data_IF_069533845957
#
_entry.id   IF_069533845957
#
_cell.length_a   1.000
_cell.length_b   1.000
_cell.length_c   1.000
_cell.angle_alpha   90.00
_cell.angle_beta   90.00
_cell.angle_gamma   90.00
#
_symmetry.space_group_name_H-M   'P 1'
#
loop_
_entity.id
_entity.type
_entity.pdbx_description
1 polymer ?
#
# COMPACT_ATOMS: atom_id res chain seq x y z
N UNK A 1 -12.98 -40.29 3.47
CA UNK A 1 -11.60 -39.45 2.64
C UNK A 1 -10.41 -40.06 3.20
N UNK A 2 -9.58 -40.27 2.44
CA UNK A 2 -8.13 -40.92 2.63
C UNK A 2 -6.83 -39.53 3.40
N UNK A 3 -6.62 -39.62 4.54
CA UNK A 3 -5.88 -38.70 4.96
C UNK A 3 -4.48 -38.38 4.10
N UNK A 4 -3.67 -37.04 4.02
CA UNK A 4 -2.25 -37.00 3.49
C UNK A 4 -1.66 -36.30 4.76
N UNK A 5 -1.98 -34.77 5.36
CA UNK A 5 -1.09 -34.01 6.49
C UNK A 5 -2.08 -33.85 7.21
N UNK A 6 -1.25 -34.06 8.20
CA UNK A 6 -1.47 -33.08 9.43
C UNK A 6 -1.22 -32.42 10.17
N UNK A 7 -1.67 -30.79 9.81
CA UNK A 7 -1.99 -29.87 10.47
C UNK A 7 -2.15 -29.09 11.85
N UNK A 8 -1.04 -28.26 12.22
CA UNK A 8 -1.24 -27.31 13.30
C UNK A 8 -1.11 -26.03 13.53
N UNK A 9 -2.59 -25.47 13.60
CA UNK A 9 -2.68 -23.61 13.78
C UNK A 9 -2.39 -23.31 15.81
N UNK A 10 -1.72 -22.33 15.93
CA UNK A 10 -1.36 -21.98 17.18
C UNK A 10 -1.15 -20.75 16.95
N UNK A 11 -2.63 -20.15 18.17
CA UNK A 11 -2.46 -19.06 18.21
C UNK A 11 -1.33 -18.38 19.51
N UNK A 12 -0.79 -17.28 19.77
CA UNK A 12 0.38 -16.94 20.33
C UNK A 12 0.23 -15.61 20.86
N UNK A 13 -0.90 -14.69 20.54
CA UNK A 13 -1.01 -13.89 21.16
C UNK A 13 -2.22 -13.41 21.85
N UNK A 14 -2.62 -14.50 22.34
CA UNK A 14 -3.97 -14.32 23.81
C UNK A 14 -5.04 -14.03 23.42
N UNK A 15 -5.37 -13.72 21.98
CA UNK A 15 -6.84 -13.71 21.47
C UNK A 15 -7.11 -14.93 20.90
N UNK A 16 -8.72 -15.27 21.04
CA UNK A 16 -9.11 -16.28 20.68
C UNK A 16 -9.23 -16.09 18.83
N UNK A 17 -8.84 -17.20 18.18
CA UNK A 17 -9.55 -16.60 17.03
C UNK A 17 -10.35 -17.56 16.26
N UNK A 18 -11.81 -17.17 15.38
CA UNK A 18 -12.57 -18.05 14.70
C UNK A 18 -12.92 -17.95 13.31
N UNK A 19 -12.75 -18.89 12.66
CA UNK A 19 -12.82 -18.64 11.08
C UNK A 19 -11.91 -18.06 10.41
N UNK A 20 -10.90 -17.71 10.80
CA UNK A 20 -9.44 -16.93 10.32
C UNK A 20 -9.09 -17.10 9.36
N UNK A 21 -8.63 -16.67 8.60
CA UNK A 21 -8.15 -17.55 7.36
C UNK A 21 -6.63 -17.65 7.51
N UNK A 22 -5.99 -19.16 7.53
CA UNK A 22 -4.86 -19.62 7.74
C UNK A 22 -4.51 -20.13 6.00
N UNK A 23 -3.17 -19.80 5.50
CA UNK A 23 -2.54 -20.25 4.39
C UNK A 23 -1.54 -21.16 5.16
N UNK A 24 -1.18 -22.00 4.01
CA UNK A 24 -0.04 -23.25 4.14
C UNK A 24 0.17 -23.31 2.64
N UNK A 25 1.54 -23.79 2.23
CA UNK A 25 2.10 -24.45 1.60
C UNK A 25 2.11 -25.83 1.43
N UNK A 26 1.87 -26.62 1.09
CA UNK A 26 1.83 -27.98 0.91
C UNK A 26 2.42 -29.24 0.38
N UNK A 27 4.30 -29.68 0.40
CA UNK A 27 4.23 -30.39 -0.56
C UNK A 27 3.87 -31.55 -0.64
N UNK A 28 3.66 -31.94 -2.05
CA UNK A 28 2.87 -33.63 -2.00
C UNK A 28 4.03 -34.24 -2.85
N UNK A 29 4.45 -35.28 -2.70
CA UNK A 29 5.07 -36.56 -3.13
C UNK A 29 4.35 -36.99 -4.58
N UNK A 30 5.12 -37.40 -5.50
CA UNK A 30 4.32 -37.70 -6.89
C UNK A 30 3.24 -38.78 -6.75
N UNK A 31 3.99 -39.93 -6.32
CA UNK A 31 3.35 -41.21 -5.61
C UNK A 31 1.97 -41.57 -5.22
N UNK A 32 1.29 -39.90 -4.68
CA UNK A 32 -0.03 -39.81 -4.03
C UNK A 32 -1.11 -39.66 -5.40
N UNK A 33 -0.22 -39.39 -6.83
CA UNK A 33 -0.54 -39.19 -8.06
C UNK A 33 -2.28 -37.94 -7.97
N UNK A 34 -1.83 -36.99 -7.58
CA UNK A 34 -2.76 -36.18 -7.36
C UNK A 34 -2.88 -34.93 -8.17
N UNK A 35 -3.69 -35.09 -9.05
CA UNK A 35 -3.71 -33.99 -10.80
C UNK A 35 -4.55 -33.31 -10.10
N UNK A 36 -6.32 -33.33 -9.35
CA UNK A 36 -6.81 -32.49 -9.44
C UNK A 36 -7.22 -31.93 -7.94
N UNK A 37 -6.93 -30.58 -7.70
CA UNK A 37 -7.15 -29.66 -6.81
C UNK A 37 -8.35 -29.76 -5.35
N UNK A 38 -9.25 -30.12 -7.00
CA UNK A 38 -10.56 -29.84 -6.47
C UNK A 38 -11.17 -31.24 -5.56
N UNK A 39 -10.57 -32.20 -5.45
CA UNK A 39 -10.34 -33.37 -4.62
C UNK A 39 -9.94 -33.15 -3.16
N UNK A 40 -8.78 -32.04 -3.04
CA UNK A 40 -8.54 -31.83 -1.64
C UNK A 40 -9.63 -31.59 -0.88
N UNK A 41 -9.02 -31.55 0.69
CA UNK A 41 -10.29 -31.10 1.54
C UNK A 41 -9.51 -30.94 2.90
N UNK A 42 -9.99 -29.69 3.92
CA UNK A 42 -8.93 -29.69 5.04
C UNK A 42 -10.32 -29.96 6.25
N UNK A 43 -10.07 -30.66 6.78
CA UNK A 43 -10.90 -31.50 7.54
C UNK A 43 -10.86 -30.75 9.32
N UNK A 44 -11.21 -30.80 10.14
CA UNK A 44 -10.87 -30.59 11.56
C UNK A 44 -10.55 -31.57 12.52
N UNK A 45 -10.51 -31.45 13.90
CA UNK A 45 -10.17 -32.48 14.75
C UNK A 45 -11.08 -33.42 14.97
N UNK A 46 -12.24 -32.96 14.49
CA UNK A 46 -13.48 -33.98 14.28
C UNK A 46 -13.80 -34.79 13.10
N UNK A 47 -13.06 -34.35 12.32
CA UNK A 47 -13.39 -34.81 11.05
C UNK A 47 -14.22 -34.00 10.13
N UNK A 48 -14.58 -33.40 10.26
CA UNK A 48 -15.79 -32.45 9.67
C UNK A 48 -14.79 -31.30 8.77
N UNK A 49 -15.31 -31.28 7.80
CA UNK A 49 -14.95 -30.56 6.40
C UNK A 49 -14.92 -28.96 6.73
N UNK A 50 -14.12 -28.48 7.07
CA UNK A 50 -13.96 -27.04 6.97
C UNK A 50 -13.82 -26.21 5.41
N UNK A 51 -14.37 -24.74 5.24
CA UNK A 51 -13.95 -24.20 4.03
C UNK A 51 -12.81 -23.86 4.14
N UNK A 52 -12.19 -24.37 2.42
CA UNK A 52 -10.92 -24.44 1.90
C UNK A 52 -10.93 -24.23 1.00
N UNK A 53 -9.67 -23.51 -0.23
CA UNK A 53 -9.62 -22.85 -1.47
C UNK A 53 -8.22 -23.80 -1.39
N UNK A 54 -7.56 -23.81 -2.73
CA UNK A 54 -6.25 -24.32 -3.18
C UNK A 54 -5.97 -24.36 -4.36
N UNK A 55 -4.46 -23.67 -4.20
CA UNK A 55 -4.01 -23.19 -4.89
C UNK A 55 -2.85 -23.78 -5.72
N UNK A 56 -2.32 -24.31 -6.92
CA UNK A 56 -1.51 -25.29 -7.27
C UNK A 56 -0.03 -24.22 -7.51
N UNK A 57 0.91 -24.43 -7.41
CA UNK A 57 2.00 -23.58 -6.94
C UNK A 57 3.18 -24.10 -8.49
N UNK A 58 3.13 -25.50 -7.98
CA UNK A 58 4.04 -26.11 -8.97
C UNK A 58 3.31 -27.99 -9.18
N UNK A 59 3.76 -28.35 -10.30
CA UNK A 59 3.57 -30.60 -11.17
C UNK A 59 4.92 -30.76 -10.73
N UNK A 60 4.63 -32.22 -10.41
CA UNK A 60 6.05 -32.79 -11.20
C UNK A 60 5.83 -32.63 -12.25
N UNK A 61 6.38 -31.90 -13.49
CA UNK A 61 5.92 -31.53 -14.49
C UNK A 61 5.82 -29.71 -15.03
N UNK A 62 5.62 -29.69 -16.08
CA UNK A 62 4.99 -28.42 -16.32
C UNK A 62 3.83 -27.96 -15.62
N UNK A 63 3.89 -26.62 -14.84
CA UNK A 63 2.73 -26.29 -14.41
C UNK A 63 1.32 -25.80 -15.00
N UNK A 64 1.67 -25.84 -16.16
CA UNK A 64 0.00 -26.04 -17.44
C UNK A 64 -0.48 -27.02 -17.23
N UNK A 65 0.63 -28.13 -17.29
CA UNK A 65 -0.12 -30.10 -17.32
C UNK A 65 -0.86 -29.95 -16.38
N UNK A 66 -2.18 -29.66 -16.54
CA UNK A 66 -3.62 -30.10 -15.31
C UNK A 66 -3.46 -31.62 -15.22
N UNK A 67 -2.88 -32.46 -15.92
CA UNK A 67 -2.87 -34.15 -15.76
C UNK A 67 -1.63 -34.44 -15.07
N UNK A 68 -0.85 -33.45 -14.81
CA UNK A 68 1.11 -33.97 -14.28
C UNK A 68 0.74 -33.88 -12.88
N UNK A 69 0.74 -34.92 -11.39
CA UNK A 69 0.43 -34.54 -10.32
C UNK A 69 1.20 -33.56 -9.43
N UNK A 70 0.30 -33.19 -8.68
CA UNK A 70 0.45 -31.57 -7.80
C UNK A 70 1.88 -31.93 -6.71
N UNK A 71 2.83 -31.26 -6.99
CA UNK A 71 4.25 -31.02 -5.96
C UNK A 71 4.04 -30.26 -5.10
N UNK A 72 3.53 -28.80 -5.22
CA UNK A 72 3.00 -27.99 -4.08
C UNK A 72 1.62 -27.33 -4.05
N UNK A 73 0.91 -27.29 -3.37
CA UNK A 73 -0.19 -27.10 -3.26
C UNK A 73 -0.67 -25.87 -2.11
N UNK A 74 -0.75 -24.43 -2.37
CA UNK A 74 -1.60 -23.31 -1.14
C UNK A 74 -2.64 -23.90 -0.73
N UNK A 75 -3.09 -24.16 -0.03
CA UNK A 75 -4.20 -24.12 1.19
C UNK A 75 -4.37 -22.84 1.65
N UNK A 76 -5.94 -22.12 1.65
CA UNK A 76 -6.73 -21.64 2.01
C UNK A 76 -7.58 -21.97 2.81
N UNK A 77 -7.72 -21.72 4.48
CA UNK A 77 -8.92 -22.46 5.10
C UNK A 77 -9.16 -21.51 6.53
N UNK A 78 -10.41 -22.27 6.43
CA UNK A 78 -11.06 -21.23 7.88
C UNK A 78 -10.77 -21.64 9.38
N UNK A 79 -9.89 -21.25 10.24
CA UNK A 79 -9.37 -21.90 11.06
C UNK A 79 -9.24 -21.53 12.56
N UNK A 80 -10.08 -22.27 12.94
CA UNK A 80 -10.24 -21.50 15.09
C UNK A 80 -8.98 -21.80 15.56
N UNK A 81 -8.83 -20.88 16.72
CA UNK A 81 -7.68 -21.74 17.51
C UNK A 81 -7.80 -20.51 19.13
N UNK A 82 -8.36 -21.67 20.10
CA UNK A 82 -8.26 -20.61 21.55
C UNK A 82 -7.22 -19.58 21.52
N UNK A 83 -7.37 -18.83 22.56
CA UNK A 83 -6.00 -17.63 23.30
C UNK A 83 -5.35 -18.60 23.80
N UNK A 84 -3.87 -18.39 22.98
CA UNK A 84 -2.42 -19.04 23.43
C UNK A 84 -2.85 -20.72 23.08
N UNK A 85 -4.39 -21.24 22.36
CA UNK A 85 -4.07 -22.22 22.23
C UNK A 85 -3.76 -23.37 20.80
N UNK A 86 -4.15 -24.46 20.31
CA UNK A 86 -3.84 -24.88 19.29
C UNK A 86 -5.11 -25.97 18.77
N UNK A 87 -4.84 -25.84 17.77
CA UNK A 87 -5.73 -26.74 16.84
C UNK A 87 -5.31 -27.57 15.76
N UNK A 88 -5.98 -28.54 15.64
CA UNK A 88 -5.48 -29.69 14.70
C UNK A 88 -6.42 -29.43 13.65
N UNK A 89 -5.76 -29.99 12.28
CA UNK A 89 -6.66 -29.89 11.29
C UNK A 89 -5.97 -31.12 10.03
N UNK A 90 -6.38 -31.20 8.89
CA UNK A 90 -5.71 -32.36 8.30
C UNK A 90 -6.10 -32.43 6.99
N UNK A 91 -5.27 -32.25 6.03
CA UNK A 91 -5.32 -32.47 4.26
C UNK A 91 -5.73 -33.31 3.98
N UNK A 92 -7.05 -34.12 3.60
CA UNK A 92 -7.72 -35.21 2.76
C UNK A 92 -7.88 -35.02 1.58
N UNK A 93 -7.92 -36.31 0.61
CA UNK A 93 -8.47 -36.76 -0.64
C UNK A 93 -9.94 -36.96 -0.57
N UNK A 94 -10.66 -36.85 -1.18
CA UNK A 94 -11.92 -36.88 -1.14
C UNK A 94 -11.81 -37.96 -2.70
N UNK A 95 -13.03 -38.44 -2.51
CA UNK A 95 -13.25 -39.24 -3.97
C UNK A 95 -13.35 -38.93 -5.27
N UNK A 96 -14.56 -37.88 -5.40
CA UNK A 96 -15.00 -36.44 -6.15
C UNK A 96 -14.47 -35.41 -5.85
N UNK A 97 -14.85 -34.69 -6.83
CA UNK A 97 -14.09 -33.23 -6.85
C UNK A 97 -15.15 -32.29 -6.47
N UNK A 98 -15.09 -31.39 -5.46
CA UNK A 98 -16.68 -30.27 -5.17
C UNK A 98 -15.96 -29.18 -5.33
N UNK A 99 -16.89 -28.09 -5.85
CA UNK A 99 -16.83 -26.85 -5.73
C UNK A 99 -17.26 -26.07 -4.71
N UNK A 100 -16.68 -25.25 -3.48
CA UNK A 100 -17.12 -24.65 -2.23
C UNK A 100 -17.82 -23.01 -2.57
N UNK A 101 -18.99 -22.32 -2.00
CA UNK A 101 -19.64 -21.64 -2.68
C UNK A 101 -18.52 -20.91 -1.57
N UNK A 102 -18.76 -19.19 -1.66
CA UNK A 102 -17.92 -18.41 -1.32
C UNK A 102 -18.27 -16.79 -1.94
N UNK A 103 -16.91 -16.23 -1.91
CA UNK A 103 -17.21 -15.08 -2.40
C UNK A 103 -17.66 -14.89 -3.99
N UNK A 104 -19.16 -13.68 -3.75
CA UNK A 104 -19.61 -13.35 -5.58
C UNK A 104 -18.47 -12.01 -5.83
N UNK A 105 -18.37 -12.14 -7.16
CA UNK A 105 -17.32 -11.33 -7.65
C UNK A 105 -17.92 -10.86 -9.07
N UNK A 106 -18.64 -9.87 -9.53
CA UNK A 106 -18.72 -9.60 -10.78
C UNK A 106 -17.92 -8.19 -11.16
N UNK A 107 -17.22 -9.10 -12.27
CA UNK A 107 -16.35 -7.66 -12.92
C UNK A 107 -17.09 -7.50 -14.25
N UNK A 108 -16.71 -6.26 -14.70
CA UNK A 108 -16.99 -5.40 -16.05
C UNK A 108 -16.05 -4.53 -16.23
N UNK A 109 -15.68 -4.21 -17.79
CA UNK A 109 -14.46 -2.92 -18.06
C UNK A 109 -14.96 -1.98 -17.22
N UNK A 110 -15.60 -1.19 -16.41
CA UNK A 110 -15.60 -0.38 -15.78
C UNK A 110 -15.74 -0.20 -14.25
N UNK A 111 -15.70 -1.38 -14.08
CA UNK A 111 -15.96 -1.85 -12.13
C UNK A 111 -15.83 -3.32 -11.92
N UNK A 112 -15.35 -3.69 -10.38
CA UNK A 112 -14.94 -5.02 -9.73
C UNK A 112 -15.96 -4.87 -8.37
N UNK A 113 -16.79 -5.52 -8.35
CA UNK A 113 -17.70 -5.74 -7.79
C UNK A 113 -17.66 -6.74 -6.70
N UNK A 114 -17.44 -7.01 -5.42
CA UNK A 114 -16.62 -8.09 -4.25
C UNK A 114 -17.46 -8.47 -3.12
N UNK A 115 -19.09 -9.47 -3.17
CA UNK A 115 -19.39 -9.52 -2.03
C UNK A 115 -19.07 -10.35 -1.35
N UNK A 116 -18.71 -10.18 0.09
CA UNK A 116 -18.13 -10.97 0.74
C UNK A 116 -19.05 -12.06 1.59
N UNK A 117 -20.43 -11.55 2.09
CA UNK A 117 -21.60 -11.92 2.55
C UNK A 117 -21.44 -11.09 3.81
N UNK A 118 -20.06 -10.19 4.03
CA UNK A 118 -20.17 -9.66 5.49
C UNK A 118 -20.10 -8.11 5.07
N UNK A 119 -19.54 -7.72 3.23
CA UNK A 119 -19.84 -6.40 3.02
C UNK A 119 -19.81 -6.75 1.18
N UNK A 120 -19.94 -5.75 0.92
CA UNK A 120 -19.62 -5.13 -0.99
C UNK A 120 -19.16 -3.98 -0.79
N UNK A 121 -17.91 -4.32 -1.43
CA UNK A 121 -16.69 -3.76 -2.14
C UNK A 121 -17.17 -3.46 -3.72
N UNK A 122 -16.50 -2.28 -3.97
CA UNK A 122 -16.94 -1.86 -5.17
C UNK A 122 -15.41 -0.62 -5.57
N UNK A 123 -14.85 -0.97 -6.67
CA UNK A 123 -13.35 -0.51 -7.30
C UNK A 123 -14.45 -0.08 -8.95
N UNK A 124 -13.51 1.10 -9.03
CA UNK A 124 -13.77 1.78 -10.43
C UNK A 124 -12.43 1.72 -11.18
N UNK A 125 -12.40 1.46 -12.72
CA UNK A 125 -11.88 1.17 -14.03
C UNK A 125 -11.48 2.76 -14.47
N UNK A 126 -12.24 3.68 -13.92
CA UNK A 126 -11.77 5.27 -14.24
C UNK A 126 -10.82 6.27 -13.29
N UNK A 127 -10.91 5.70 -11.80
CA UNK A 127 -10.09 6.35 -10.78
C UNK A 127 -9.92 5.42 -9.56
N UNK A 128 -8.80 5.81 -9.26
CA UNK A 128 -8.28 4.50 -7.83
C UNK A 128 -8.87 5.44 -6.62
N UNK A 129 -9.65 5.67 -6.27
CA UNK A 129 -9.85 5.97 -4.75
C UNK A 129 -10.25 5.40 -2.99
N UNK A 130 -9.27 4.35 -3.51
CA UNK A 130 -8.98 2.99 -2.46
C UNK A 130 -10.33 2.09 -2.48
N UNK A 131 -11.48 2.60 -2.31
CA UNK A 131 -12.62 1.88 -2.52
C UNK A 131 -13.17 2.91 -2.98
N UNK A 132 -14.20 2.34 -4.30
CA UNK A 132 -15.05 3.33 -4.98
C UNK A 132 -16.58 3.36 -3.88
N UNK A 133 -16.52 2.30 -3.41
CA UNK A 133 -17.99 2.18 -2.23
C UNK A 133 -17.85 0.84 -1.95
N UNK A 134 -18.08 1.18 -0.47
CA UNK A 134 -18.56 -0.16 0.80
C UNK A 134 -20.12 -0.35 1.25
N UNK A 135 -20.13 -1.17 0.97
CA UNK A 135 -21.63 -1.38 2.08
C UNK A 135 -21.52 -2.58 3.24
N UNK A 136 -21.94 -2.08 4.17
CA UNK A 136 -22.01 -3.17 5.19
C UNK A 136 -23.37 -2.98 6.24
N UNK A 137 -23.89 -4.53 6.09
CA UNK A 137 -25.28 -4.75 6.46
C UNK A 137 -25.91 -3.80 6.08
N UNK A 138 -25.93 -3.41 4.52
CA UNK A 138 -26.86 -2.57 3.84
C UNK A 138 -26.81 -1.53 4.09
N UNK A 139 -26.00 -0.80 4.60
CA UNK A 139 -25.49 0.87 4.99
C UNK A 139 -24.34 1.05 3.84
N UNK A 140 -24.16 2.11 3.39
CA UNK A 140 -22.69 3.00 2.78
C UNK A 140 -22.10 3.30 3.60
N UNK A 141 -20.82 2.77 4.17
CA UNK A 141 -19.86 3.21 4.94
C UNK A 141 -18.87 3.88 4.24
N UNK A 142 -18.64 3.84 3.32
CA UNK A 142 -17.78 4.44 2.08
C UNK A 142 -18.18 4.97 0.67
N UNK A 143 -18.50 6.19 0.82
CA UNK A 143 -18.77 6.69 -0.51
C UNK A 143 -17.83 7.16 -1.69
N UNK A 144 -18.48 7.20 -3.09
CA UNK A 144 -17.24 7.65 -4.02
C UNK A 144 -16.99 9.34 -3.69
N UNK A 145 -15.76 9.28 -3.44
CA UNK A 145 -15.34 10.65 -3.73
C UNK A 145 -14.10 10.67 -3.86
N UNK A 146 -13.44 12.00 -4.57
CA UNK A 146 -12.15 12.28 -4.66
C UNK A 146 -11.00 12.73 -3.33
N UNK A 147 -11.34 12.72 -2.28
CA UNK A 147 -11.00 12.86 -1.21
C UNK A 147 -10.05 11.51 -0.94
N UNK A 148 -10.55 10.51 -1.12
CA UNK A 148 -10.18 9.06 -0.96
C UNK A 148 -9.03 9.00 -1.97
N UNK A 149 -8.36 7.50 -1.02
CA UNK A 149 -6.96 7.33 -2.05
C UNK A 149 -5.84 7.57 -1.45
N UNK A 150 -4.50 6.91 -1.99
CA UNK A 150 -3.56 7.39 -2.05
C UNK A 150 -3.11 9.11 -2.33
N UNK A 151 -2.51 9.82 -1.93
CA UNK A 151 -2.11 11.25 -1.61
C UNK A 151 -1.16 11.78 -1.60
N UNK A 152 -0.10 12.14 -2.91
CA UNK A 152 1.24 12.49 -2.37
C UNK A 152 1.26 14.32 -2.24
N UNK A 153 1.68 14.84 -1.17
CA UNK A 153 1.98 15.86 -1.26
C UNK A 153 3.21 16.55 -1.86
N UNK A 154 3.76 17.49 -2.61
CA UNK A 154 4.99 18.17 -3.13
C UNK A 154 5.42 18.78 -2.31
N UNK A 155 6.50 19.51 -2.55
CA UNK A 155 7.27 20.33 -1.16
C UNK A 155 6.83 21.44 -1.59
N UNK A 156 6.44 22.10 -2.83
CA UNK A 156 6.04 22.99 -3.09
C UNK A 156 4.26 23.20 -2.61
N UNK A 157 4.02 22.02 -1.78
CA UNK A 157 2.44 22.27 -1.60
C UNK A 157 1.51 21.21 -2.26
N UNK A 158 2.04 21.23 -3.86
CA UNK A 158 1.04 20.52 -4.70
C UNK A 158 0.60 19.53 -4.18
N UNK A 159 -0.53 18.68 -4.22
CA UNK A 159 -1.29 17.11 -3.86
C UNK A 159 -1.62 16.89 -4.96
N UNK A 160 -1.06 15.45 -5.52
CA UNK A 160 -1.20 14.66 -6.14
C UNK A 160 -2.01 13.25 -5.80
N UNK A 161 -3.02 12.91 -6.60
CA UNK A 161 -4.20 11.51 -6.16
C UNK A 161 -3.94 10.31 -7.24
N UNK A 162 -4.47 9.52 -6.47
CA UNK A 162 -4.94 8.54 -7.19
C UNK A 162 -6.03 8.36 -7.80
N UNK A 163 -7.06 9.11 -7.11
CA UNK A 163 -8.62 9.60 -7.39
C UNK A 163 -8.67 10.31 -8.54
N UNK A 164 -7.29 11.02 -9.17
CA UNK A 164 -7.27 11.77 -10.39
C UNK A 164 -6.74 11.23 -11.21
N UNK A 165 -6.28 9.76 -11.15
CA UNK A 165 -5.81 9.17 -11.99
C UNK A 165 -6.78 7.95 -12.68
N UNK A 166 -7.03 7.25 -13.83
CA UNK A 166 -7.06 6.30 -14.27
C UNK A 166 -5.81 5.15 -14.49
N UNK A 167 -6.57 3.88 -13.78
CA UNK A 167 -5.24 2.74 -13.44
C UNK A 167 -5.00 2.43 -14.73
N UNK A 168 -3.83 2.01 -15.16
CA UNK A 168 -3.25 1.13 -16.34
C UNK A 168 -3.49 -0.14 -16.39
N UNK A 169 -3.57 -1.07 -15.51
CA UNK A 169 -4.23 -1.89 -14.82
C UNK A 169 -4.70 -1.92 -13.85
N UNK A 170 -5.81 -2.93 -14.08
CA UNK A 170 -7.03 -3.06 -13.20
C UNK A 170 -7.78 -4.18 -13.38
N UNK A 171 -7.71 -5.61 -12.41
CA UNK A 171 -7.70 -6.53 -12.57
C UNK A 171 -8.35 -7.50 -11.46
N UNK A 172 -9.17 -8.39 -11.49
CA UNK A 172 -9.02 -9.54 -10.38
C UNK A 172 -7.67 -10.31 -10.49
N UNK A 173 -6.75 -10.16 -9.83
CA UNK A 173 -5.54 -11.10 -9.94
C UNK A 173 -5.57 -12.50 -9.24
N UNK A 174 -6.50 -12.51 -8.06
CA UNK A 174 -6.63 -13.68 -7.35
C UNK A 174 -8.66 -13.98 -7.42
N UNK A 175 -8.75 -15.12 -7.24
CA UNK A 175 -10.40 -14.96 -7.16
C UNK A 175 -10.35 -16.71 -6.91
N UNK A 176 -10.34 -16.74 -5.78
CA UNK A 176 -11.14 -17.83 -5.22
C UNK A 176 -12.50 -17.86 -4.20
N UNK A 177 -13.28 -18.77 -3.40
CA UNK A 177 -14.18 -19.28 -2.47
C UNK A 177 -14.05 -18.26 -1.45
N UNK A 178 -12.82 -17.80 -0.91
CA UNK A 178 -12.26 -17.47 0.61
C UNK A 178 -11.40 -16.57 0.01
N UNK A 179 -11.25 -16.63 -0.78
CA UNK A 179 -9.88 -15.41 -1.06
C UNK A 179 -9.84 -14.53 -2.44
N UNK A 180 -9.79 -13.17 -2.17
CA UNK A 180 -10.21 -12.38 -3.81
C UNK A 180 -8.89 -11.28 -3.55
N UNK A 181 -8.51 -11.09 -4.63
CA UNK A 181 -7.25 -10.01 -4.56
C UNK A 181 -7.71 -9.27 -6.13
N UNK A 182 -7.47 -7.67 -5.73
CA UNK A 182 -7.66 -6.80 -6.80
C UNK A 182 -6.18 -6.32 -7.36
N UNK A 183 -5.64 -6.24 -8.27
CA UNK A 183 -4.71 -5.27 -8.65
C UNK A 183 -5.10 -4.23 -9.42
N UNK A 184 -4.61 -3.46 -9.05
CA UNK A 184 -4.57 -1.82 -9.55
C UNK A 184 -3.00 -1.12 -9.66
N UNK A 185 -2.87 -0.70 -10.83
CA UNK A 185 -1.59 0.41 -11.01
C UNK A 185 -1.85 0.94 -12.32
N UNK A 186 -1.26 2.32 -11.51
CA UNK A 186 -1.29 3.53 -11.99
C UNK A 186 -0.50 4.86 -11.66
N UNK A 187 -0.92 5.60 -11.95
CA UNK A 187 -0.29 6.82 -11.59
C UNK A 187 -0.97 7.75 -10.54
N UNK A 188 0.14 8.81 -10.22
CA UNK A 188 -0.38 9.50 -8.95
C UNK A 188 -0.96 11.45 -10.40
N UNK A 189 -1.98 11.94 -10.39
CA UNK A 189 -2.57 13.72 -10.61
C UNK A 189 -3.12 14.36 -10.15
N UNK A 190 -2.55 15.83 -10.65
CA UNK A 190 -2.99 16.66 -9.41
C UNK A 190 -4.74 17.20 -9.58
N UNK A 191 -5.56 17.95 -9.80
CA UNK A 191 -6.70 18.09 -9.99
C UNK A 191 -6.56 18.61 -11.19
N UNK A 192 -5.71 19.27 -12.01
CA UNK A 192 -5.95 19.59 -13.59
C UNK A 192 -4.98 18.13 -14.29
N UNK A 193 -4.72 17.10 -14.11
CA UNK A 193 -4.66 16.21 -14.57
C UNK A 193 -3.39 15.92 -14.99
N UNK A 194 -2.24 16.98 -14.34
CA UNK A 194 -1.04 16.60 -14.42
C UNK A 194 -0.47 15.99 -13.98
N UNK A 195 0.81 14.71 -14.64
CA UNK A 195 1.08 13.41 -13.62
C UNK A 195 2.37 14.02 -12.77
N UNK A 196 2.23 13.53 -11.48
CA UNK A 196 3.42 13.13 -10.49
C UNK A 196 4.92 12.67 -10.87
N UNK A 197 5.59 13.80 -11.47
CA UNK A 197 6.70 13.42 -12.15
C UNK A 197 7.92 13.18 -11.37
N UNK A 198 9.19 12.35 -11.66
CA UNK A 198 10.17 12.03 -11.21
C UNK A 198 10.71 13.58 -11.85
N UNK A 199 11.51 13.94 -10.71
CA UNK A 199 12.35 15.54 -10.62
C UNK A 199 11.60 16.68 -10.44
N UNK A 200 10.16 16.54 -10.63
CA UNK A 200 9.32 17.65 -10.06
C UNK A 200 9.11 18.07 -8.60
N UNK A 201 9.80 17.89 -8.36
CA UNK A 201 10.49 18.54 -6.71
C UNK A 201 11.57 18.75 -6.26
N UNK A 202 12.12 20.20 -6.69
CA UNK A 202 13.30 21.02 -6.39
C UNK A 202 13.09 22.42 -5.93
N UNK A 203 12.46 22.84 -4.93
CA UNK A 203 12.25 24.29 -4.98
C UNK A 203 13.29 25.01 -4.66
N UNK A 204 14.32 24.06 -4.07
CA UNK A 204 15.82 24.19 -2.90
C UNK A 204 17.10 24.96 -3.71
N UNK A 205 16.80 25.49 -5.12
CA UNK A 205 17.39 26.27 -6.02
C UNK A 205 16.72 27.89 -6.66
N UNK A 206 15.56 28.15 -5.81
CA UNK A 206 15.00 29.16 -6.40
C UNK A 206 14.89 30.71 -5.37
N UNK A 207 15.18 30.42 -4.28
CA UNK A 207 15.77 31.70 -3.53
C UNK A 207 16.89 32.83 -3.21
N UNK A 208 17.74 32.58 -4.19
CA UNK A 208 19.02 33.51 -3.75
C UNK A 208 18.70 33.67 -5.36
N UNK A 209 18.97 34.92 -5.49
CA UNK A 209 19.90 35.73 -6.69
C UNK A 209 21.22 34.99 -7.06
N UNK A 210 21.45 34.70 -8.55
CA UNK A 210 22.92 33.81 -8.53
C UNK A 210 23.72 34.22 -8.20
N UNK A 211 25.15 34.14 -7.41
CA UNK A 211 26.22 34.16 -7.35
C UNK A 211 26.78 34.29 -8.72
N UNK A 212 27.98 34.95 -9.74
CA UNK A 212 28.50 34.87 -10.39
C UNK A 212 29.59 33.35 -11.04
N UNK A 213 29.35 32.46 -9.91
CA UNK A 213 29.69 30.86 -9.74
C UNK A 213 28.59 30.40 -9.69
N UNK A 214 27.44 30.48 -9.38
CA UNK A 214 25.82 29.60 -9.37
C UNK A 214 25.96 29.76 -11.20
N UNK A 215 25.88 31.21 -12.28
CA UNK A 215 25.38 31.30 -13.29
C UNK A 215 26.22 31.02 -14.13
N UNK A 216 27.61 30.01 -13.86
CA UNK A 216 28.02 29.23 -14.48
C UNK A 216 27.39 27.75 -14.82
N UNK A 217 26.30 27.39 -13.42
CA UNK A 217 25.95 26.33 -13.98
C UNK A 217 24.47 26.33 -14.38
N UNK A 218 23.97 27.37 -14.21
CA UNK A 218 22.57 28.34 -14.69
C UNK A 218 22.67 28.45 -16.35
N UNK A 219 23.49 28.50 -16.87
CA UNK A 219 23.91 28.45 -18.37
C UNK A 219 23.59 27.25 -19.01
N UNK A 220 23.04 25.88 -18.71
CA UNK A 220 23.23 24.73 -18.55
C UNK A 220 21.51 24.64 -18.79
N UNK A 221 20.55 25.61 -17.99
CA UNK A 221 19.00 24.98 -18.38
C UNK A 221 18.41 26.35 -19.26
N UNK A 222 18.97 27.38 -19.22
CA UNK A 222 17.86 28.50 -19.73
C UNK A 222 18.09 28.66 -21.29
N UNK A 223 19.26 27.65 -21.70
CA UNK A 223 18.72 27.49 -23.39
C UNK A 223 17.63 26.44 -24.05
N UNK A 224 17.16 26.12 -23.18
CA UNK A 224 15.86 25.05 -23.67
C UNK A 224 14.76 25.69 -22.83
N UNK A 225 14.47 27.11 -22.34
CA UNK A 225 13.18 27.62 -21.95
C UNK A 225 12.91 29.01 -22.34
N UNK A 226 13.63 29.39 -23.70
CA UNK A 226 12.57 30.89 -24.24
C UNK A 226 12.88 31.16 -25.45
N UNK A 227 11.75 31.20 -25.74
CA UNK A 227 10.84 31.40 -27.39
C UNK A 227 11.60 32.49 -28.71
N UNK A 228 11.23 31.99 -29.34
CA UNK A 228 11.36 33.07 -30.86
C UNK A 228 12.51 34.46 -30.86
N UNK A 229 13.11 34.27 -31.53
CA UNK A 229 13.89 34.70 -32.79
C UNK A 229 14.90 36.03 -32.22
N UNK A 230 15.99 35.64 -31.67
CA UNK A 230 16.93 36.95 -31.81
C UNK A 230 18.49 36.15 -32.39
N UNK A 231 19.18 37.21 -32.97
CA UNK A 231 20.08 36.65 -33.65
C UNK A 231 21.63 36.41 -32.70
N UNK A 232 22.60 36.01 -33.04
CA UNK A 232 23.43 34.97 -32.06
C UNK A 232 24.81 35.91 -32.60
N UNK A 233 25.48 36.32 -31.64
CA UNK A 233 26.56 36.97 -31.70
C UNK A 233 28.17 35.39 -31.69
N UNK A 234 28.94 35.59 -32.67
CA UNK A 234 30.13 35.08 -33.05
C UNK A 234 31.06 34.89 -31.29
N UNK A 235 31.49 34.19 -30.59
CA UNK A 235 32.30 33.81 -29.78
C UNK A 235 32.77 32.57 -29.19
N UNK A 236 33.83 32.04 -29.16
CA UNK A 236 34.57 31.32 -28.69
C UNK A 236 34.07 29.40 -28.34
N UNK A 237 34.40 28.45 -29.17
CA UNK A 237 34.02 27.45 -29.01
C UNK A 237 35.03 26.36 -28.09
N UNK A 238 35.41 26.22 -27.16
CA UNK A 238 36.04 25.75 -26.79
C UNK A 238 35.66 25.08 -25.08
N UNK A 239 34.10 25.28 -24.75
CA UNK A 239 33.83 24.61 -23.65
C UNK A 239 32.56 23.68 -23.99
N UNK A 240 32.98 22.03 -23.61
CA UNK A 240 32.33 21.01 -24.27
C UNK A 240 30.57 21.24 -24.73
N UNK A 241 30.45 21.41 -25.81
CA UNK A 241 29.36 21.43 -26.59
C UNK A 241 28.86 19.78 -25.70
N UNK A 242 28.10 19.79 -24.82
CA UNK A 242 27.34 18.62 -24.22
C UNK A 242 25.91 18.29 -25.21
N UNK A 243 25.74 18.20 -26.26
CA UNK A 243 24.83 17.43 -27.19
C UNK A 243 24.11 16.62 -26.14
N UNK A 244 23.00 16.49 -25.80
CA UNK A 244 22.25 15.65 -25.40
C UNK A 244 21.65 15.04 -26.85
N UNK A 245 22.00 13.84 -26.85
CA UNK A 245 21.73 12.92 -27.97
C UNK A 245 19.97 12.59 -27.70
N UNK A 246 19.62 12.53 -26.50
CA UNK A 246 17.97 12.92 -25.95
C UNK A 246 17.39 13.92 -25.04
N UNK A 247 16.77 14.71 -25.55
CA UNK A 247 15.93 15.80 -25.03
C UNK A 247 15.77 15.39 -23.13
N UNK A 248 15.95 15.74 -22.33
CA UNK A 248 16.23 15.28 -20.58
C UNK A 248 14.41 14.99 -20.01
N UNK A 249 13.70 16.08 -20.60
CA UNK A 249 12.48 16.02 -20.49
C UNK A 249 11.78 14.69 -20.73
N UNK A 250 11.97 14.45 -21.92
CA UNK A 250 11.90 12.77 -22.79
C UNK A 250 12.22 11.90 -21.66
N UNK A 251 12.92 11.98 -20.31
CA UNK A 251 13.44 11.35 -19.85
C UNK A 251 13.18 10.66 -18.28
N UNK A 252 12.38 12.28 -18.47
CA UNK A 252 11.03 12.23 -17.05
C UNK A 252 10.48 10.59 -17.37
N UNK A 253 9.86 10.20 -16.03
CA UNK A 253 8.73 8.96 -15.89
C UNK A 253 8.12 10.18 -14.79
N UNK A 254 6.58 9.63 -15.14
CA UNK A 254 5.91 9.44 -13.69
C UNK A 254 5.63 8.54 -12.70
N UNK A 255 5.75 9.02 -11.48
CA UNK A 255 5.90 7.84 -10.27
C UNK A 255 4.62 6.64 -10.89
N UNK A 256 4.74 5.64 -10.10
CA UNK A 256 3.58 4.84 -10.42
C UNK A 256 3.25 4.14 -9.03
N UNK A 257 2.51 3.06 -9.11
CA UNK A 257 2.41 2.28 -7.63
C UNK A 257 1.59 1.02 -8.03
N UNK A 258 1.74 0.17 -7.22
CA UNK A 258 0.93 -0.83 -7.08
C UNK A 258 0.27 -0.99 -5.80
N UNK A 259 -1.10 -0.89 -5.82
CA UNK A 259 -1.98 -1.43 -5.26
C UNK A 259 -2.89 -3.10 -5.20
N UNK A 260 -2.84 -3.68 -4.20
CA UNK A 260 -3.09 -4.84 -4.09
C UNK A 260 -4.35 -5.01 -2.94
N UNK A 261 -5.72 -5.20 -3.09
CA UNK A 261 -6.33 -5.50 -1.99
C UNK A 261 -6.84 -6.69 -1.90
N UNK A 262 -6.95 -7.07 -0.44
CA UNK A 262 -7.32 -8.55 -0.36
C UNK A 262 -8.61 -8.31 0.38
N UNK A 263 -9.43 -9.16 -0.05
CA UNK A 263 -11.19 -9.62 0.44
C UNK A 263 -11.13 -10.50 1.20
N UNK A 264 -12.10 -10.94 1.82
CA UNK A 264 -12.33 -12.78 2.52
C UNK A 264 -12.96 -12.68 2.67
N UNK A 265 -13.81 -14.07 2.56
CA UNK A 265 -15.52 -14.38 2.88
C UNK A 265 -15.89 -14.06 3.86
N UNK A 266 -16.74 -13.66 4.54
CA UNK A 266 -17.56 -13.07 6.06
C UNK A 266 -16.74 -12.73 6.40
N UNK A 267 -16.08 -11.68 5.93
CA UNK A 267 -15.33 -10.37 6.98
C UNK A 267 -15.92 -9.16 5.83
N UNK A 268 -15.48 -7.71 7.16
CA UNK A 268 -16.03 -6.55 6.32
C UNK A 268 -14.57 -5.69 6.45
N UNK A 269 -13.25 -6.42 6.68
CA UNK A 269 -12.67 -5.73 6.71
C UNK A 269 -11.88 -6.02 5.22
N UNK A 270 -11.04 -5.34 4.77
CA UNK A 270 -9.70 -5.32 3.28
C UNK A 270 -8.22 -5.31 4.32
N UNK A 271 -7.18 -6.04 3.68
CA UNK A 271 -6.01 -5.39 3.70
C UNK A 271 -5.54 -5.18 2.29
N UNK A 272 -4.69 -4.06 2.62
CA UNK A 272 -4.42 -3.47 1.49
C UNK A 272 -2.74 -3.17 1.69
N UNK A 273 -2.25 -3.66 0.82
CA UNK A 273 -0.67 -3.59 -0.06
C UNK A 273 -0.26 -2.48 -1.03
N UNK A 274 0.56 -1.98 -0.91
CA UNK A 274 0.63 -0.72 -1.51
C UNK A 274 2.11 -0.34 -2.07
N UNK A 275 2.25 -0.49 -2.75
CA UNK A 275 3.99 -0.04 -3.71
C UNK A 275 4.01 1.46 -4.53
N UNK A 276 4.84 2.32 -3.82
CA UNK A 276 5.54 3.46 -4.64
C UNK A 276 6.38 2.70 -5.58
N UNK A 277 6.79 3.30 -6.43
CA UNK A 277 7.04 2.87 -7.89
C UNK A 277 8.04 3.99 -8.46
N UNK A 278 9.13 4.40 -8.73
CA UNK A 278 9.93 5.28 -9.22
C UNK A 278 10.76 4.75 -10.23
N UNK A 279 10.37 4.24 -11.64
CA UNK A 279 10.96 3.76 -13.23
C UNK A 279 12.06 4.52 -13.87
N UNK A 280 12.06 5.36 -13.16
CA UNK A 280 13.37 6.51 -13.74
C UNK A 280 14.12 6.43 -14.07
N UNK A 281 14.79 6.97 -14.56
CA UNK A 281 16.31 6.83 -15.46
C UNK A 281 17.26 7.77 -14.50
N UNK A 282 18.59 7.56 -14.36
CA UNK A 282 19.39 8.60 -14.41
C UNK A 282 20.80 8.66 -15.01
N UNK A 283 21.21 9.50 -15.56
CA UNK A 283 22.21 10.00 -16.42
C UNK A 283 23.27 10.35 -15.83
N UNK A 284 24.42 9.01 -16.07
CA UNK A 284 25.62 9.33 -15.77
C UNK A 284 26.59 9.69 -16.81
N UNK A 285 27.42 11.22 -16.06
CA UNK A 285 28.05 11.99 -17.19
C UNK A 285 29.34 11.49 -17.12
N UNK A 286 30.11 10.70 -17.89
CA UNK A 286 31.23 9.59 -18.86
C UNK A 286 32.74 11.21 -17.95
N UNK A 287 32.54 11.81 -18.32
CA UNK A 287 33.84 12.40 -18.19
C UNK A 287 34.22 12.93 -16.35
N UNK A 288 33.24 12.71 -16.03
CA UNK A 288 33.51 13.25 -14.14
C UNK A 288 32.94 12.73 -12.93
N UNK A 289 32.76 11.36 -13.85
CA UNK A 289 32.09 9.86 -12.45
C UNK A 289 30.78 10.59 -11.76
N UNK A 290 30.16 11.85 -12.32
CA UNK A 290 29.28 12.53 -11.66
C UNK A 290 27.78 11.88 -12.23
N UNK A 291 26.98 11.44 -11.54
CA UNK A 291 25.35 11.61 -11.77
C UNK A 291 24.74 12.34 -11.67
N UNK A 292 24.13 12.67 -12.25
CA UNK A 292 22.72 13.39 -12.03
C UNK A 292 21.17 13.05 -12.29
N UNK A 293 20.43 12.65 -10.88
CA UNK A 293 19.67 11.92 -10.66
C UNK A 293 18.08 12.69 -11.34
N UNK A 294 17.90 12.58 -12.52
CA UNK A 294 17.09 13.40 -12.93
C UNK A 294 15.77 13.08 -12.80
N UNK A 295 15.35 12.01 -12.52
CA UNK A 295 13.84 11.38 -11.71
C UNK A 295 13.79 11.19 -10.06
N UNK A 296 15.17 11.87 -9.69
CA UNK A 296 14.37 11.47 -7.90
C UNK A 296 13.18 12.38 -7.66
N UNK A 297 12.73 12.08 -7.11
CA UNK A 297 11.29 13.18 -6.13
C UNK A 297 11.50 13.36 -4.88
N UNK A 298 11.68 14.85 -4.20
CA UNK A 298 11.30 14.91 -2.93
C UNK A 298 9.79 15.37 -2.71
N UNK A 299 9.14 14.91 -1.75
CA UNK A 299 7.44 15.26 -1.08
C UNK A 299 7.88 15.08 0.16
N UNK A 300 6.83 15.97 0.83
CA UNK A 300 6.48 16.23 2.04
C UNK A 300 6.08 15.17 2.84
N UNK A 301 4.84 14.22 2.21
CA UNK A 301 4.03 13.31 2.81
C UNK A 301 3.01 12.45 1.66
N UNK A 302 3.26 11.16 1.38
CA UNK A 302 2.52 10.09 1.48
C UNK A 302 1.43 9.64 2.22
N UNK A 303 0.04 9.88 1.76
CA UNK A 303 -0.33 9.74 2.91
C UNK A 303 -2.14 8.44 1.90
N UNK A 304 -2.26 7.42 2.92
CA UNK A 304 -3.62 7.06 2.28
C UNK A 304 -4.98 7.17 3.14
N UNK A 305 -5.92 7.91 2.30
CA UNK A 305 -6.98 8.62 3.11
C UNK A 305 -8.06 7.83 2.77
N UNK A 306 -9.19 7.30 3.73
CA UNK A 306 -10.06 6.73 3.39
C UNK A 306 -11.66 7.44 4.75
N UNK A 307 -12.39 8.28 4.18
CA UNK A 307 -13.74 9.06 4.50
C UNK A 307 -14.62 7.85 4.66
N UNK A 308 -15.17 7.48 5.92
CA UNK A 308 -16.26 7.06 6.28
C UNK A 308 -17.40 7.66 6.79
N UNK A 309 -18.41 7.49 6.42
CA UNK A 309 -19.83 7.08 6.83
C UNK A 309 -20.13 6.76 8.06
N UNK A 310 -19.66 7.64 9.42
CA UNK A 310 -19.97 6.85 10.71
C UNK A 310 -21.23 7.67 11.25
N UNK A 311 -21.87 8.96 10.73
CA UNK A 311 -22.70 9.59 10.89
C UNK A 311 -22.05 10.73 12.14
N UNK A 312 -22.89 11.70 12.16
CA UNK A 312 -22.23 12.55 13.61
C UNK A 312 -21.23 11.93 15.04
N UNK A 313 -20.24 11.86 14.70
CA UNK A 313 -19.21 11.46 15.73
C UNK A 313 -19.18 10.94 17.17
N UNK A 314 -18.77 10.37 17.57
CA UNK A 314 -19.29 10.59 19.26
C UNK A 314 -17.85 9.90 19.87
N UNK A 315 -16.96 9.09 19.33
CA UNK A 315 -15.82 8.90 19.97
C UNK A 315 -15.20 8.60 18.73
N UNK A 316 -13.88 9.20 18.96
CA UNK A 316 -11.90 8.73 18.19
C UNK A 316 -11.24 8.40 18.84
N UNK A 317 -10.20 7.45 18.47
CA UNK A 317 -8.84 7.57 18.89
C UNK A 317 -7.69 7.02 18.28
N UNK A 318 -6.72 7.31 18.97
CA UNK A 318 -5.16 6.59 18.01
C UNK A 318 -4.49 5.59 19.18
N UNK A 319 -4.38 4.67 19.06
CA UNK A 319 -3.45 3.60 20.31
C UNK A 319 -4.03 3.47 21.09
N UNK A 320 -5.33 3.69 21.53
CA UNK A 320 -6.32 3.56 21.99
C UNK A 320 -6.83 4.53 23.27
N UNK A 321 -5.95 5.83 22.66
CA UNK A 321 -5.87 7.38 23.33
C UNK A 321 -6.86 8.20 22.45
N UNK A 322 -7.92 8.63 23.37
CA UNK A 322 -8.81 9.10 22.93
C UNK A 322 -8.24 10.61 22.74
N UNK A 323 -9.57 10.78 21.71
CA UNK A 323 -9.28 12.53 20.95
C UNK A 323 -10.85 12.94 20.87
N UNK A 324 -10.32 14.27 20.83
CA UNK A 324 -11.38 15.26 20.70
C UNK A 324 -12.72 14.98 19.28
N UNK A 325 -14.07 14.30 19.17
CA UNK A 325 -14.35 14.16 18.12
C UNK A 325 -15.14 15.77 17.53
N UNK A 326 -14.39 16.77 17.21
CA UNK A 326 -15.07 17.48 17.22
C UNK A 326 -14.67 17.79 15.56
N UNK A 327 -13.95 16.96 15.19
CA UNK A 327 -13.60 16.73 13.31
C UNK A 327 -12.45 17.48 13.30
N UNK A 328 -11.34 18.06 14.28
CA UNK A 328 -10.18 18.71 14.08
C UNK A 328 -9.45 17.48 13.93
N UNK A 329 -8.24 17.71 13.20
CA UNK A 329 -7.16 16.37 13.06
C UNK A 329 -6.63 16.27 13.88
N UNK A 330 -6.46 15.02 14.79
CA UNK A 330 -5.28 14.15 15.55
C UNK A 330 -4.48 13.30 15.27
N UNK A 331 -3.27 13.21 15.24
CA UNK A 331 -2.29 12.28 14.65
C UNK A 331 -1.17 10.94 15.98
N UNK A 332 -0.80 10.42 15.60
CA UNK A 332 -0.23 9.50 16.04
C UNK A 332 0.93 9.24 15.37
N UNK A 333 1.99 9.64 15.61
CA UNK A 333 3.00 9.33 15.52
C UNK A 333 4.71 8.38 16.32
N UNK A 334 4.76 7.09 15.15
CA UNK A 334 6.00 6.83 15.73
C UNK A 334 7.10 7.37 15.40
N UNK A 335 7.69 7.42 16.53
CA UNK A 335 9.03 8.62 16.51
C UNK A 335 10.35 7.46 17.23
N UNK A 336 11.79 7.60 16.70
CA UNK A 336 12.98 6.94 17.38
C UNK A 336 14.20 7.93 17.24
N UNK A 337 14.44 7.84 18.70
CA UNK A 337 16.10 8.42 18.53
C UNK A 337 17.21 7.80 18.97
N UNK A 338 18.32 8.16 19.23
CA UNK A 338 19.80 6.93 18.63
C UNK A 338 19.68 7.43 20.66
N UNK A 339 19.05 6.61 21.88
CA UNK A 339 19.10 6.97 22.89
C UNK A 339 20.29 5.90 23.62
N UNK A 340 20.12 4.84 23.40
CA UNK A 340 20.42 3.18 23.80
C UNK A 340 21.56 3.06 22.85
N UNK A 341 22.53 3.03 22.86
CA UNK A 341 23.41 2.56 21.38
C UNK A 341 23.33 0.71 21.33
N UNK A 342 22.80 -0.17 22.45
CA UNK A 342 23.11 -1.42 22.63
C UNK A 342 21.68 -1.83 22.19
N UNK A 343 20.12 -1.89 22.61
CA UNK A 343 19.35 -1.71 23.11
C UNK A 343 18.80 -0.75 21.96
N UNK A 344 18.32 -1.20 20.80
CA UNK A 344 17.32 -0.48 19.38
C UNK A 344 15.57 -0.49 19.82
N UNK A 345 15.59 -1.32 20.68
CA UNK A 345 14.01 -1.45 21.22
C UNK A 345 13.46 -0.03 21.97
N UNK A 346 14.80 0.29 22.77
CA UNK A 346 14.60 1.62 23.86
C UNK A 346 14.89 2.94 22.82
N UNK A 347 14.65 3.05 21.90
CA UNK A 347 15.47 4.05 20.90
C UNK A 347 13.67 4.57 20.31
N UNK A 348 12.78 3.66 20.75
CA UNK A 348 11.37 3.74 20.01
C UNK A 348 10.64 4.77 21.22
N UNK A 349 10.00 6.08 20.41
CA UNK A 349 8.57 6.50 21.11
C UNK A 349 7.50 7.33 20.45
N UNK A 350 6.79 7.16 20.71
CA UNK A 350 4.94 7.78 20.34
C UNK A 350 4.52 8.80 20.96
N UNK A 351 3.50 9.58 20.25
CA UNK A 351 2.78 10.24 20.55
C UNK A 351 1.56 10.74 19.60
N UNK A 352 0.29 10.54 20.63
CA UNK A 352 -0.53 11.43 19.94
C UNK A 352 -1.14 12.77 20.43
N UNK A 353 -1.31 13.24 18.89
CA UNK A 353 -1.19 14.75 19.62
C UNK A 353 -2.84 15.57 19.07
N UNK A 354 -3.15 16.48 18.93
CA UNK A 354 -4.28 17.49 18.46
C UNK A 354 -4.21 18.83 19.01
N UNK A 355 -4.50 19.76 18.11
CA UNK A 355 -4.66 21.28 18.39
C UNK A 355 -3.69 21.72 19.13
N UNK A 356 -2.07 20.94 18.79
CA UNK A 356 -0.95 21.00 19.01
C UNK A 356 -0.81 20.62 20.65
N UNK A 357 -1.95 20.05 21.54
CA UNK A 357 -1.33 19.48 22.50
C UNK A 357 -1.23 17.96 22.64
N UNK A 358 -0.34 17.28 23.27
CA UNK A 358 -0.07 15.86 23.23
C UNK A 358 -1.17 15.64 24.28
N UNK A 359 -2.41 14.52 23.83
CA UNK A 359 -2.71 13.40 24.54
C UNK A 359 -2.74 12.44 24.98
N UNK A 360 -1.66 11.82 24.17
CA UNK A 360 -0.70 10.28 25.09
C UNK A 360 0.13 10.42 24.64
N UNK A 361 1.60 9.28 25.18
CA UNK A 361 2.66 9.32 24.18
C UNK A 361 3.01 7.64 25.04
N UNK A 362 4.28 7.10 24.34
CA UNK A 362 4.65 5.46 24.69
C UNK A 362 5.70 4.84 24.25
N UNK A 363 6.77 3.97 24.27
CA UNK A 363 7.59 3.50 23.46
C UNK A 363 7.45 3.04 22.28
N UNK A 364 6.27 1.93 21.87
CA UNK A 364 6.13 1.35 20.55
C UNK A 364 4.41 1.39 20.78
N UNK A 365 4.01 1.62 19.36
CA UNK A 365 2.44 1.70 19.19
C UNK A 365 2.18 0.23 18.12
N UNK A 366 1.35 0.06 18.22
CA UNK A 366 0.67 -1.28 17.35
C UNK A 366 -0.02 -0.85 16.28
N UNK A 367 0.02 0.68 16.41
CA UNK A 367 -0.50 1.41 15.12
C UNK A 367 -1.85 0.82 14.50
N UNK A 368 -2.85 1.61 15.25
CA UNK A 368 -4.26 1.68 15.03
C UNK A 368 -5.19 3.09 15.45
N UNK A 369 -6.03 3.09 14.42
CA UNK A 369 -6.99 4.32 14.69
C UNK A 369 -8.36 3.81 14.89
N UNK A 370 -9.34 4.36 15.50
CA UNK A 370 -10.48 4.15 15.42
C UNK A 370 -11.63 5.24 15.22
N UNK A 371 -12.69 5.16 14.66
CA UNK A 371 -13.87 6.16 14.78
C UNK A 371 -14.99 5.45 15.40
N UNK A 372 -16.24 6.14 16.02
CA UNK A 372 -17.16 5.90 15.80
C UNK A 372 -18.36 7.23 15.90
N UNK A 373 -19.55 6.78 15.25
CA UNK A 373 -20.28 8.03 15.31
C UNK A 373 -21.62 7.24 15.71
N UNK A 374 -22.77 7.71 15.35
CA UNK A 374 -24.27 7.32 15.34
C UNK A 374 -24.93 6.30 14.57
N UNK A 375 -24.26 6.35 13.86
CA UNK A 375 -24.62 5.18 12.36
C UNK A 375 -23.68 3.78 12.53
N UNK A 376 -22.39 3.62 12.84
CA UNK A 376 -21.20 2.56 12.93
C UNK A 376 -20.18 3.02 13.63
N UNK A 377 -19.26 2.15 13.22
CA UNK A 377 -17.42 2.52 13.55
C UNK A 377 -16.42 2.02 12.72
N UNK A 378 -15.65 2.96 11.89
CA UNK A 378 -14.41 2.21 11.20
C UNK A 378 -13.25 2.41 12.21
N UNK A 379 -12.30 1.25 11.34
CA UNK A 379 -10.65 1.49 12.40
C UNK A 379 -9.77 1.17 11.00
N UNK A 380 -8.70 1.73 11.53
CA UNK A 380 -7.42 1.63 10.69
C UNK A 380 -6.39 1.09 11.42
N UNK A 381 -5.82 0.15 10.97
CA UNK A 381 -4.53 -0.28 11.20
C UNK A 381 -3.23 -0.80 9.99
N UNK A 382 -2.06 -0.46 10.79
CA UNK A 382 -0.61 -1.11 10.12
C UNK A 382 0.05 -1.77 10.73
N UNK A 383 0.20 -2.94 9.93
CA UNK A 383 0.87 -4.23 10.79
C UNK A 383 2.13 -4.42 11.56
N UNK A 384 3.12 -3.54 10.82
CA UNK A 384 4.40 -3.21 11.35
C UNK A 384 4.17 -1.99 11.37
N UNK A 385 3.69 -0.78 12.08
CA UNK A 385 3.85 0.28 12.17
C UNK A 385 5.00 0.46 12.90
N UNK A 386 5.37 0.16 14.33
CA UNK A 386 6.64 0.87 14.62
C UNK A 386 8.23 0.41 13.90
N UNK A 387 7.92 -0.81 13.27
CA UNK A 387 9.06 -1.57 12.71
C UNK A 387 9.33 -0.62 11.44
N UNK A 388 8.20 -0.11 10.54
CA UNK A 388 8.33 0.25 9.44
C UNK A 388 8.51 2.23 9.77
N UNK A 389 9.11 2.62 11.12
CA UNK A 389 9.30 4.06 11.23
C UNK A 389 10.01 4.61 9.84
N UNK A 390 9.99 6.31 9.72
CA UNK A 390 8.55 6.62 10.55
C UNK A 390 7.22 6.18 10.25
N UNK A 391 6.43 6.51 10.63
CA UNK A 391 5.26 6.00 10.26
C UNK A 391 4.04 7.62 10.76
N UNK A 392 2.92 7.45 10.30
CA UNK A 392 2.05 7.82 11.53
C UNK A 392 0.40 7.59 10.88
N UNK A 393 -0.39 7.60 11.66
CA UNK A 393 -1.97 7.57 11.82
C UNK A 393 -2.45 8.75 11.74
N UNK A 394 -3.83 9.39 11.23
CA UNK A 394 -4.29 10.22 11.48
C UNK A 394 -5.60 10.30 11.08
N UNK A 395 -6.30 11.10 12.48
CA UNK A 395 -7.99 11.11 11.97
C UNK A 395 -8.35 12.19 11.73
N UNK A 396 -9.45 12.91 10.61
CA UNK A 396 -9.46 14.17 10.40
C UNK A 396 -11.12 13.97 10.23
N UNK A 397 -11.93 14.58 10.93
CA UNK A 397 -13.52 14.28 11.11
C UNK A 397 -13.35 12.73 11.19
N UNK A 398 -14.32 11.87 10.16
CA UNK A 398 -14.49 10.85 9.96
C UNK A 398 -13.59 10.53 8.62
N UNK A 399 -12.46 11.18 8.52
CA UNK A 399 -11.44 10.16 7.55
C UNK A 399 -10.24 9.26 8.36
N UNK A 400 -10.55 8.40 8.09
CA UNK A 400 -9.31 7.34 8.33
C UNK A 400 -7.62 7.90 7.62
N UNK A 401 -6.53 8.10 7.76
CA UNK A 401 -5.63 8.20 7.45
C UNK A 401 -4.44 7.96 7.89
N UNK A 402 -3.86 6.72 6.96
CA UNK A 402 -2.16 5.98 7.13
C UNK A 402 -0.94 7.15 6.39
N UNK A 403 -0.20 7.69 6.86
CA UNK A 403 0.84 8.22 6.69
C UNK A 403 2.03 7.24 6.61
N UNK A 404 2.04 7.08 5.56
CA UNK A 404 3.22 5.58 4.66
C UNK A 404 4.52 6.40 4.74
N UNK A 405 4.60 7.74 4.19
CA UNK A 405 5.42 8.66 4.63
C UNK A 405 5.04 9.82 4.85
N UNK A 406 5.05 10.06 6.68
CA UNK A 406 4.39 11.48 7.44
C UNK A 406 4.93 12.57 6.58
N UNK A 407 3.93 13.65 7.04
CA UNK A 407 4.22 14.99 6.73
C UNK A 407 5.19 15.09 8.45
N UNK A 408 5.28 14.35 9.51
CA UNK A 408 6.17 14.83 10.49
C UNK A 408 7.59 14.65 10.05
N UNK A 409 7.96 16.05 10.24
CA UNK A 409 9.54 16.06 10.39
C UNK A 409 10.80 16.15 11.56
N UNK A 410 11.34 15.61 11.20
CA UNK A 410 12.38 15.93 12.28
C UNK A 410 13.12 17.02 11.74
N UNK A 411 13.86 17.65 12.78
CA UNK A 411 14.77 18.46 12.60
C UNK A 411 16.51 17.59 12.29
N UNK A 412 16.81 17.90 11.34
CA UNK A 412 17.90 17.28 11.13
C UNK A 412 19.03 18.21 10.78
N UNK A 413 20.71 17.87 10.63
CA UNK A 413 21.84 18.56 10.46
C UNK A 413 21.74 19.42 9.37
N UNK A 414 20.76 19.76 8.49
CA UNK A 414 20.73 20.21 7.26
C UNK A 414 19.14 20.94 7.36
N UNK A 415 18.38 20.96 8.25
CA UNK A 415 17.28 22.17 8.49
C UNK A 415 15.96 21.01 8.37
N UNK A 416 14.87 20.67 8.05
CA UNK A 416 13.82 20.04 7.87
C UNK A 416 13.96 18.56 6.68
N UNK A 417 14.33 17.18 6.99
CA UNK A 417 14.06 16.48 6.06
C UNK A 417 13.14 16.40 5.53
N UNK A 418 13.20 16.28 4.20
CA UNK A 418 12.52 16.02 3.11
C UNK A 418 12.25 14.39 2.54
N UNK A 419 10.87 13.94 2.26
CA UNK A 419 11.06 12.68 1.82
C UNK A 419 11.84 12.28 0.68
N UNK A 420 12.97 11.99 0.64
CA UNK A 420 13.83 11.30 -1.03
C UNK A 420 13.08 10.31 -1.81
N UNK A 421 12.75 9.95 -2.51
CA UNK A 421 12.51 8.49 -3.30
C UNK A 421 13.32 8.95 -4.63
N UNK A 422 14.86 7.91 -4.66
CA UNK A 422 15.52 8.02 -5.95
C UNK A 422 14.89 6.95 -7.56
N UNK A 423 15.18 7.45 -8.24
CA UNK A 423 15.00 6.81 -9.44
C UNK A 423 15.39 5.08 -9.19
N UNK A 424 14.30 4.62 -10.11
CA UNK A 424 15.00 2.97 -9.52
C UNK A 424 14.26 2.64 -8.26
N UNK A 425 13.80 3.16 -7.34
CA UNK A 425 13.51 2.66 -6.47
C UNK A 425 12.38 2.40 -6.18
N UNK A 426 11.64 1.31 -5.53
CA UNK A 426 10.68 0.79 -4.77
C UNK A 426 10.42 0.71 -3.63
N UNK A 427 9.54 0.91 -2.73
CA UNK A 427 8.79 0.82 -1.63
C UNK A 427 7.38 0.02 -1.17
N UNK A 428 7.07 -0.63 -0.70
CA UNK A 428 5.96 -1.36 -0.10
C UNK A 428 5.39 -1.42 1.41
#
# INVERSE_FOLDING_TARGET
MRPIVSLRVSERHGVARRGELVTAGIPLPESLAIADPARLRVLDARGAEVPAQMRVLSRWGVLADASAAIRWVLIDFKADADANGSSRYQLALADRPRQQPGLVIASDAKRIRIDTGAATFEFSAERFALFERVVVAGREVVSPSSANGFVATGIDGAEYSTAHDRPREFMVEECGPLRAVVLVRGHFRDAAGQLWMGGNTSPEWRTEAPTPESEKTYAWGLEVFDRAGAQRPEHDHHWWNYRFDTDPATMLRPLAYTARITLRAGRADADVSFTLENEGDSVRFLINHMSVALNDVAFASLEARCAVAVGALSAASLEGVAVDADGSRAELIQDHASIDPVDEARNFSWQVAQGGAQRGSGSRALGWAHVTGATGGAALARSTFWQDFPQSLALAGSTLIAGLWSAYRRPDEWGESHHVFAHGWHKT
#
